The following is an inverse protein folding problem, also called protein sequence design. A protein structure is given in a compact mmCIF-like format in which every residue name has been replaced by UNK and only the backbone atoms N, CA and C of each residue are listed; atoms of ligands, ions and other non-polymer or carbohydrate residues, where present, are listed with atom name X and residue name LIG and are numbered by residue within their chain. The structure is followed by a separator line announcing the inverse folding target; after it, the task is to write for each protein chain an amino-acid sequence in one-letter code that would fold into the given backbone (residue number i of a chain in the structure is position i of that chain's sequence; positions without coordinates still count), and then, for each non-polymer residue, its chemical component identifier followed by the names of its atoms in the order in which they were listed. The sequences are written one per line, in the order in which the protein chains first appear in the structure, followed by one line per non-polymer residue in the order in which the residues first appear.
data_IF_272779690264
#
_entry.id   IF_272779690264
#
_cell.length_a   1.000
_cell.length_b   1.000
_cell.length_c   1.000
_cell.angle_alpha   90.00
_cell.angle_beta   90.00
_cell.angle_gamma   90.00
#
_symmetry.space_group_name_H-M   'P 1'
#
loop_
_entity.id
_entity.type
_entity.pdbx_description
1 polymer ?
#
# COMPACT_ATOMS: atom_id res chain seq x y z
N UNK A 1 -25.48 15.04 3.97
CA UNK A 1 -25.26 14.37 2.98
C UNK A 1 -24.75 12.69 3.62
N UNK A 2 -25.55 12.04 4.22
CA UNK A 2 -25.55 10.34 4.78
C UNK A 2 -24.24 9.75 3.28
N UNK A 3 -22.81 10.02 3.66
CA UNK A 3 -22.11 8.69 3.33
C UNK A 3 -22.92 7.54 3.58
N UNK A 4 -23.61 6.85 2.35
CA UNK A 4 -24.10 5.75 2.74
C UNK A 4 -22.81 4.67 2.98
N UNK A 5 -22.77 4.00 4.14
CA UNK A 5 -21.25 3.05 4.29
C UNK A 5 -22.33 2.11 3.29
N UNK A 6 -21.55 1.82 1.90
CA UNK A 6 -21.91 0.63 1.07
C UNK A 6 -21.77 -0.28 2.14
N UNK A 7 -23.37 -0.87 1.84
CA UNK A 7 -23.52 -2.09 2.67
C UNK A 7 -22.05 -2.94 3.34
N UNK A 8 -21.68 -3.58 4.20
CA UNK A 8 -21.12 -4.34 4.28
C UNK A 8 -21.18 -5.60 3.25
N UNK A 9 -20.48 -5.45 2.16
CA UNK A 9 -20.07 -5.99 1.12
C UNK A 9 -19.50 -7.32 1.46
N UNK A 10 -20.07 -8.64 1.32
CA UNK A 10 -18.96 -9.66 1.54
C UNK A 10 -17.49 -9.62 0.84
N UNK A 11 -17.09 -9.09 1.75
CA UNK A 11 -15.48 -9.29 1.23
C UNK A 11 -14.79 -10.42 0.62
N UNK A 12 -15.67 -11.47 1.26
CA UNK A 12 -14.53 -12.73 1.00
C UNK A 12 -14.33 -12.60 -0.42
N UNK A 13 -15.15 -12.30 -1.47
CA UNK A 13 -15.01 -12.54 -2.81
C UNK A 13 -13.96 -11.48 -3.06
N UNK A 14 -13.64 -10.37 -2.49
CA UNK A 14 -12.70 -9.29 -3.18
C UNK A 14 -11.64 -10.00 -3.63
N UNK A 15 -10.90 -9.74 -4.37
CA UNK A 15 -9.40 -9.68 -4.58
C UNK A 15 -8.22 -8.34 -4.42
N UNK A 16 -7.67 -8.68 -3.67
CA UNK A 16 -6.50 -8.02 -2.97
C UNK A 16 -5.27 -8.10 -3.40
N UNK A 17 -4.02 -7.03 -4.50
CA UNK A 17 -2.96 -7.05 -4.79
C UNK A 17 -2.70 -6.23 -3.90
N UNK A 18 -1.23 -6.57 -2.95
CA UNK A 18 -0.10 -6.04 -2.36
C UNK A 18 0.71 -5.85 -3.10
N UNK A 19 1.48 -4.76 -3.18
CA UNK A 19 2.78 -4.52 -3.96
C UNK A 19 4.01 -3.73 -3.08
N UNK A 20 4.83 -4.33 -2.44
CA UNK A 20 5.52 -3.85 -1.55
C UNK A 20 7.20 -4.20 -1.80
N UNK A 21 8.12 -2.89 -1.43
CA UNK A 21 9.16 -2.81 -2.06
C UNK A 21 10.54 -3.20 -1.29
N UNK A 22 11.24 -3.93 -1.56
CA UNK A 22 11.60 -4.57 -0.66
C UNK A 22 13.00 -3.86 0.00
N UNK A 23 13.48 -2.86 -0.73
CA UNK A 23 14.29 -1.31 -0.05
C UNK A 23 14.10 -0.80 1.46
N UNK A 24 14.54 -1.30 2.71
CA UNK A 24 14.35 -1.13 4.02
C UNK A 24 13.58 -1.99 4.32
N UNK A 25 13.81 -3.19 4.07
CA UNK A 25 13.09 -4.57 4.77
C UNK A 25 12.63 -5.10 6.07
N UNK A 26 13.50 -4.36 7.02
CA UNK A 26 12.67 -4.85 8.55
C UNK A 26 11.54 -3.67 8.23
N UNK A 27 11.63 -2.34 7.84
CA UNK A 27 10.08 -1.74 8.00
C UNK A 27 9.21 -1.99 6.88
N UNK A 28 9.77 -2.33 5.78
CA UNK A 28 8.38 -2.98 4.90
C UNK A 28 7.59 -4.60 5.21
N UNK A 29 8.29 -5.35 5.47
CA UNK A 29 8.01 -6.85 5.92
C UNK A 29 6.79 -6.43 7.09
N UNK A 30 7.18 -5.13 8.40
CA UNK A 30 6.43 -4.53 9.30
C UNK A 30 4.81 -4.27 9.04
N UNK A 31 4.74 -3.40 7.33
CA UNK A 31 3.62 -2.80 6.80
C UNK A 31 3.29 -4.07 6.08
N UNK A 32 3.68 -4.87 5.22
CA UNK A 32 3.17 -5.85 4.84
C UNK A 32 2.28 -6.92 5.77
N UNK A 33 2.82 -7.07 6.94
CA UNK A 33 2.25 -7.81 7.67
C UNK A 33 0.68 -7.59 8.87
N UNK A 34 1.12 -5.64 8.45
CA UNK A 34 -0.33 -5.08 9.30
C UNK A 34 -1.18 -5.36 8.07
N UNK A 35 -0.53 -4.68 6.90
CA UNK A 35 -1.89 -4.49 6.22
C UNK A 35 -2.00 -6.09 5.21
N UNK A 36 -1.99 -7.25 5.81
CA UNK A 36 -2.33 -8.49 5.58
C UNK A 36 -3.41 -8.85 6.63
N UNK A 37 -2.69 -8.99 7.94
CA UNK A 37 -3.27 -8.49 9.63
C UNK A 37 -5.14 -8.38 9.20
N UNK A 38 -4.61 -6.88 8.94
CA UNK A 38 -6.11 -6.61 8.75
C UNK A 38 -7.27 -6.75 7.64
N UNK A 39 -6.58 -7.53 6.17
CA UNK A 39 -7.43 -6.98 5.19
C UNK A 39 -8.48 -8.90 5.84
N UNK A 40 -7.40 -9.77 6.48
CA UNK A 40 -7.94 -10.89 7.01
C UNK A 40 -9.04 -10.91 7.93
N UNK A 41 -8.77 -9.97 9.15
CA UNK A 41 -9.79 -9.42 9.81
C UNK A 41 -10.99 -8.91 9.10
N UNK A 42 -10.59 -8.29 8.50
CA UNK A 42 -11.65 -7.64 7.24
C UNK A 42 -12.61 -8.93 6.66
N UNK A 43 -12.22 -9.89 6.30
CA UNK A 43 -12.85 -11.19 6.16
C UNK A 43 -12.81 -11.72 4.77
N UNK A 44 -11.57 -10.71 4.06
CA UNK A 44 -10.63 -11.01 2.71
C UNK A 44 -9.85 -12.43 2.77
N UNK A 45 -10.58 -13.76 2.04
CA UNK A 45 -10.02 -14.61 2.10
C UNK A 45 -8.19 -14.80 1.37
N UNK A 46 -7.38 -15.18 2.35
CA UNK A 46 -5.59 -15.28 2.54
C UNK A 46 -5.31 -16.06 0.71
N UNK A 47 -6.40 -16.86 0.23
CA UNK A 47 -6.05 -17.01 -1.32
C UNK A 47 -6.41 -15.72 -2.53
N UNK A 48 -7.07 -15.32 -1.74
CA UNK A 48 -7.24 -13.97 -2.91
C UNK A 48 -6.87 -12.47 -2.02
N UNK A 49 -5.53 -13.10 -1.78
CA UNK A 49 -4.64 -11.51 -1.67
C UNK A 49 -3.03 -12.04 -1.99
N UNK A 50 -3.02 -11.48 -3.37
CA UNK A 50 -1.66 -11.87 -3.75
C UNK A 50 -0.40 -10.31 -3.75
N UNK A 51 0.38 -10.82 -3.11
CA UNK A 51 1.92 -10.25 -3.27
C UNK A 51 3.11 -10.27 -3.87
N UNK A 52 3.13 -8.97 -4.29
CA UNK A 52 4.32 -8.99 -5.55
C UNK A 52 5.29 -7.85 -4.79
N UNK A 53 6.35 -8.51 -5.48
CA UNK A 53 7.47 -7.53 -4.38
C UNK A 53 8.60 -6.37 -5.58
N UNK A 54 8.88 -5.53 -5.50
CA UNK A 54 10.05 -4.84 -6.92
C UNK A 54 11.00 -3.70 -5.30
N UNK A 55 12.14 -3.98 -5.92
CA UNK A 55 12.81 -3.41 -5.18
C UNK A 55 12.87 -2.36 -4.65
N UNK A 56 12.45 -1.08 -5.19
CA UNK A 56 12.02 0.43 -4.13
C UNK A 56 10.92 0.70 -4.39
N UNK A 57 10.74 1.68 -3.60
CA UNK A 57 9.51 2.62 -3.86
C UNK A 57 9.16 3.00 -5.48
N UNK A 58 10.40 3.72 -6.16
CA UNK A 58 10.11 4.00 -7.31
C UNK A 58 9.83 3.43 -8.57
N UNK A 59 9.81 1.92 -8.44
CA UNK A 59 8.88 0.79 -9.25
C UNK A 59 7.79 0.28 -8.84
N UNK A 60 6.91 0.57 -7.53
CA UNK A 60 5.64 0.78 -7.16
C UNK A 60 4.65 0.73 -8.45
N UNK A 61 4.96 2.17 -8.63
CA UNK A 61 3.82 3.02 -9.89
C UNK A 61 3.37 1.88 -10.73
N UNK A 62 4.76 1.65 -11.32
CA UNK A 62 4.85 0.76 -13.07
C UNK A 62 4.53 -0.90 -12.57
N UNK A 63 4.63 -1.44 -11.60
CA UNK A 63 3.91 -2.88 -10.58
C UNK A 63 2.47 -2.46 -10.25
N UNK A 64 1.72 -1.14 -10.02
CA UNK A 64 0.66 -1.01 -10.13
C UNK A 64 -0.27 -0.92 -11.05
N UNK A 65 0.48 -0.10 -11.93
CA UNK A 65 -0.31 0.08 -13.10
C UNK A 65 -0.47 -1.07 -14.16
N UNK A 66 0.63 -1.83 -13.93
CA UNK A 66 0.43 -3.26 -14.78
C UNK A 66 -0.37 -4.14 -14.10
N UNK A 67 -0.73 -4.17 -12.91
CA UNK A 67 -1.59 -4.95 -12.24
C UNK A 67 -3.17 -4.66 -12.25
N UNK A 68 -3.68 -3.35 -12.05
CA UNK A 68 -4.41 -2.42 -12.24
C UNK A 68 -5.69 -2.70 -13.71
N UNK A 69 -4.24 -3.27 -14.92
CA UNK A 69 -4.83 -3.04 -16.24
C UNK A 69 -4.89 -4.49 -16.87
N UNK A 70 -4.89 -5.53 -15.66
CA UNK A 70 -4.94 -6.78 -15.79
C UNK A 70 -6.63 -7.30 -15.44
N UNK A 71 -7.24 -6.12 -14.45
CA UNK A 71 -8.54 -6.44 -14.32
C UNK A 71 -8.46 -8.04 -13.29
N UNK A 72 -7.67 -7.65 -12.76
CA UNK A 72 -7.67 -9.31 -11.89
C UNK A 72 -8.21 -8.76 -10.49
N UNK A 73 -7.25 -7.73 -9.59
CA UNK A 73 -8.03 -7.29 -8.27
C UNK A 73 -8.62 -6.09 -8.58
N UNK A 74 -9.66 -6.05 -7.17
CA UNK A 74 -10.75 -4.85 -6.89
C UNK A 74 -10.22 -4.22 -6.01
N UNK A 75 -9.07 -3.99 -6.08
CA UNK A 75 -8.13 -3.14 -5.36
C UNK A 75 -6.58 -3.39 -5.25
N UNK A 76 -5.98 -2.38 -4.91
CA UNK A 76 -4.35 -2.76 -4.59
C UNK A 76 -3.80 -1.47 -3.72
N UNK A 77 -2.92 -2.59 -2.72
CA UNK A 77 -2.32 -1.64 -1.97
C UNK A 77 -0.45 -2.13 -1.93
N UNK A 78 -0.19 -0.42 -2.14
CA UNK A 78 1.45 -0.04 -2.14
C UNK A 78 2.26 0.25 -1.03
N UNK A 79 3.19 -0.92 -0.50
CA UNK A 79 3.44 -0.67 0.60
C UNK A 79 5.01 -0.33 0.33
N UNK A 80 5.72 0.33 1.04
CA UNK A 80 7.26 1.44 0.93
C UNK A 80 7.79 1.52 2.17
N UNK A 81 8.71 1.98 1.63
CA UNK A 81 9.63 2.98 2.90
C UNK A 81 10.73 3.69 2.32
N UNK A 82 10.45 4.90 2.58
CA UNK A 82 11.76 6.32 1.64
C UNK A 82 12.05 6.59 3.36
N UNK A 83 13.52 6.51 3.76
CA UNK A 83 14.00 7.23 4.74
C UNK A 83 14.82 7.99 3.73
N UNK A 84 14.68 9.53 4.48
CA UNK A 84 15.57 10.69 3.96
C UNK A 84 17.17 10.40 4.23
N UNK A 85 18.30 10.77 3.40
CA UNK A 85 19.22 10.39 3.36
C UNK A 85 20.04 11.61 2.95
N UNK A 86 21.66 11.72 3.29
CA UNK A 86 21.97 13.15 2.63
C UNK A 86 21.62 13.66 1.51
N UNK A 87 21.03 13.58 0.77
CA UNK A 87 20.89 13.80 -0.99
C UNK A 87 19.57 14.56 -1.15
N UNK A 88 19.05 15.17 -2.44
CA UNK A 88 18.04 15.45 -2.94
C UNK A 88 16.87 14.00 -3.10
N UNK A 89 17.65 12.68 -3.03
CA UNK A 89 17.22 11.40 -4.05
C UNK A 89 16.40 11.23 -3.06
N UNK A 90 15.61 10.83 -1.91
CA UNK A 90 14.50 11.21 -1.10
C UNK A 90 13.19 11.49 -1.69
N UNK A 91 13.59 12.97 -2.00
CA UNK A 91 12.05 13.90 -2.71
C UNK A 91 11.98 13.20 -4.32
N UNK A 92 13.10 12.80 -5.01
CA UNK A 92 12.31 12.21 -6.00
C UNK A 92 11.61 11.07 -5.91
N UNK A 93 12.16 10.10 -4.58
CA UNK A 93 11.50 8.97 -4.70
C UNK A 93 10.09 8.94 -4.44
N UNK A 94 10.05 9.51 -3.17
CA UNK A 94 8.88 10.24 -2.59
C UNK A 94 7.96 10.86 -3.30
N UNK A 95 8.17 11.76 -4.05
CA UNK A 95 7.17 12.48 -4.52
C UNK A 95 7.02 11.74 -6.49
N UNK A 96 7.69 11.15 -7.09
CA UNK A 96 7.49 10.40 -7.83
C UNK A 96 6.64 8.51 -7.71
N UNK A 97 7.30 8.51 -6.81
CA UNK A 97 6.53 6.98 -6.06
C UNK A 97 4.86 7.55 -6.00
N UNK A 98 4.57 8.38 -5.68
CA UNK A 98 2.92 8.83 -5.13
C UNK A 98 2.63 9.43 -6.00
N UNK A 99 2.99 10.31 -6.84
CA UNK A 99 1.93 10.84 -8.05
C UNK A 99 2.26 9.79 -9.23
N UNK A 100 3.14 8.43 -9.32
CA UNK A 100 2.34 7.70 -9.82
C UNK A 100 1.62 6.33 -9.74
N UNK A 101 1.39 6.67 -8.81
CA UNK A 101 0.64 5.92 -7.35
C UNK A 101 -0.90 6.31 -8.29
N UNK A 102 -0.83 7.52 -7.67
CA UNK A 102 -2.31 8.45 -8.59
C UNK A 102 -2.63 8.13 -9.71
N UNK A 103 -1.76 8.36 -10.54
CA UNK A 103 -1.87 8.50 -11.96
C UNK A 103 -2.45 7.03 -12.24
N UNK A 104 -1.82 5.77 -11.75
CA UNK A 104 -2.04 4.45 -12.09
C UNK A 104 -3.70 4.46 -11.50
N UNK A 105 -3.87 4.33 -10.39
CA UNK A 105 -5.38 4.40 -10.07
C UNK A 105 -6.67 5.22 -10.66
N UNK A 106 -6.29 6.67 -11.16
CA UNK A 106 -7.21 7.38 -11.86
C UNK A 106 -7.21 6.91 -13.30
N UNK A 107 -5.93 6.77 -13.88
CA UNK A 107 -6.34 6.22 -15.31
C UNK A 107 -6.74 4.69 -15.51
N UNK A 108 -6.97 3.81 -14.76
CA UNK A 108 -7.20 2.63 -14.24
C UNK A 108 -8.59 2.56 -14.06
N UNK A 109 -9.09 3.58 -13.32
CA UNK A 109 -10.41 3.16 -12.01
C UNK A 109 -10.05 2.29 -10.58
N UNK A 110 -9.04 1.57 -10.77
CA UNK A 110 -8.57 0.75 -9.33
C UNK A 110 -8.35 1.17 -8.89
N UNK A 111 -9.10 1.18 -7.27
CA UNK A 111 -8.63 1.74 -6.31
C UNK A 111 -7.38 1.54 -6.04
N UNK A 112 -5.79 2.01 -5.38
CA UNK A 112 -4.79 1.68 -5.07
C UNK A 112 -4.81 2.78 -3.65
N UNK A 113 -4.44 2.04 -2.46
CA UNK A 113 -3.92 2.83 -1.63
C UNK A 113 -2.23 2.90 -0.83
N UNK A 114 -1.91 4.06 -0.91
CA UNK A 114 -1.09 4.69 -0.96
C UNK A 114 0.05 4.58 0.88
N UNK A 115 0.28 3.44 0.92
CA UNK A 115 1.28 3.10 2.09
C UNK A 115 2.62 2.97 2.66
N UNK A 116 3.15 4.12 1.57
CA UNK A 116 4.62 4.17 1.71
C UNK A 116 4.97 5.33 2.11
N UNK A 117 5.69 5.05 3.40
CA UNK A 117 6.23 5.75 4.28
C UNK A 117 7.38 6.58 4.06
N UNK A 118 7.43 7.55 4.32
CA UNK A 118 8.41 9.03 4.34
C UNK A 118 8.81 9.77 5.10
N UNK A 119 10.23 9.16 5.75
CA UNK A 119 10.18 9.39 7.58
C UNK A 119 11.88 9.93 6.64
N UNK A 120 11.73 11.11 8.01
CA UNK A 120 13.37 11.81 8.36
C UNK A 120 13.79 10.91 8.58
N UNK A 121 13.97 9.60 9.38
CA UNK A 121 15.12 9.12 10.34
C UNK A 121 14.30 7.34 10.22
N UNK A 122 15.08 6.48 10.90
CA UNK A 122 14.36 4.69 10.64
C UNK A 122 13.66 4.96 11.61
N UNK A 123 13.94 5.61 13.26
CA UNK A 123 13.61 5.62 14.44
C UNK A 123 11.44 5.94 13.65
N UNK A 124 11.41 7.46 13.27
CA UNK A 124 10.05 7.57 12.54
C UNK A 124 9.24 6.41 11.65
N UNK A 125 10.47 5.99 11.35
CA UNK A 125 9.74 4.98 10.15
C UNK A 125 9.27 3.20 11.04
N UNK A 126 9.95 2.95 11.90
CA UNK A 126 9.26 1.85 12.68
C UNK A 126 8.79 2.12 13.46
N UNK A 127 8.58 3.97 14.09
CA UNK A 127 7.37 3.94 15.33
C UNK A 127 6.01 4.17 13.94
N UNK A 128 5.93 3.65 12.98
CA UNK A 128 4.76 4.14 12.05
C UNK A 128 4.44 2.78 11.01
N UNK A 129 5.64 2.07 11.51
CA UNK A 129 5.72 0.40 10.44
C UNK A 129 4.98 -0.55 12.30
N UNK A 130 4.04 -0.42 12.98
CA UNK A 130 3.97 -1.07 14.48
C UNK A 130 4.54 -0.72 15.73
N UNK A 131 4.85 0.37 15.77
CA UNK A 131 5.69 1.10 17.08
C UNK A 131 4.50 2.15 17.30
N UNK A 132 4.75 3.20 18.30
CA UNK A 132 4.00 4.35 19.01
C UNK A 132 2.87 4.74 18.19
N UNK A 133 3.03 5.03 16.61
CA UNK A 133 2.40 5.99 15.70
C UNK A 133 1.30 4.70 15.33
N UNK A 134 1.44 2.84 15.52
CA UNK A 134 0.56 2.78 14.33
C UNK A 134 1.27 1.81 13.59
N UNK A 135 0.39 0.80 12.56
CA UNK A 135 0.83 0.61 11.52
C UNK A 135 0.02 0.99 10.06
N UNK A 136 0.97 1.74 8.61
CA UNK A 136 0.50 2.35 8.00
C UNK A 136 -0.10 1.68 6.85
N UNK A 137 0.75 0.08 7.40
CA UNK A 137 -0.35 -0.74 6.15
C UNK A 137 -1.09 -1.61 6.70
N UNK A 138 -1.53 -1.10 7.93
CA UNK A 138 -2.74 -1.63 8.38
C UNK A 138 -3.92 -0.43 7.77
N UNK A 139 -3.50 0.77 8.37
CA UNK A 139 -4.44 2.05 7.90
C UNK A 139 -4.61 2.08 6.54
N UNK A 140 -3.68 1.76 5.16
CA UNK A 140 -3.93 1.86 4.11
C UNK A 140 -5.42 0.83 3.64
N UNK A 141 -5.55 0.14 4.39
CA UNK A 141 -6.75 -0.44 3.92
C UNK A 141 -7.77 0.09 4.32
N UNK A 142 -8.06 1.32 4.73
CA UNK A 142 -9.43 2.18 4.42
C UNK A 142 -9.98 1.94 3.67
N UNK A 143 -9.27 1.43 1.99
CA UNK A 143 -9.58 1.73 1.08
C UNK A 143 -11.01 0.57 0.72
N UNK A 144 -10.66 -0.77 1.22
CA UNK A 144 -11.87 -1.77 1.01
C UNK A 144 -13.27 -1.11 1.42
N UNK A 145 -13.50 -0.05 1.90
CA UNK A 145 -14.72 0.69 2.32
C UNK A 145 -15.34 1.41 1.07
N UNK A 146 -14.22 1.61 0.58
CA UNK A 146 -14.77 2.42 -1.00
C UNK A 146 -15.91 1.44 -2.12
#
# INVERSE_FOLDING_TARGET
MEFQRLSVKDHSKMRIGIIVSDFNEIITSRLLEGARHALLEAGIRSENIDIKRVAGAYEIPQAALRMAETGTWDALVALGCVIRGETSHYEIVANESSRGITEAAMSTGIPISLGILTTENTEQALDRSGGIHGNKGADALSLIHI
#
